data_IF_654601243408
#
_entry.id   IF_654601243408
#
_cell.length_a   1.000
_cell.length_b   1.000
_cell.length_c   1.000
_cell.angle_alpha   90.00
_cell.angle_beta   90.00
_cell.angle_gamma   90.00
#
_symmetry.space_group_name_H-M   'P 1'
#
loop_
_entity.id
_entity.type
_entity.pdbx_description
1 polymer ?
#
# COMPACT_ATOMS: atom_id res chain seq x y z
N UNK A 1 -46.74 12.60 24.96
CA UNK A 1 -44.92 13.31 25.40
C UNK A 1 -44.04 12.51 26.35
N UNK A 2 -44.62 11.18 27.16
CA UNK A 2 -43.95 10.72 27.25
C UNK A 2 -43.28 9.36 26.18
N UNK A 3 -43.55 9.34 25.19
CA UNK A 3 -43.23 8.14 24.43
C UNK A 3 -42.08 9.22 23.71
N UNK A 4 -42.26 10.71 22.98
CA UNK A 4 -41.43 11.69 22.68
C UNK A 4 -40.17 11.53 23.60
N UNK A 5 -40.18 11.73 25.24
CA UNK A 5 -38.93 12.03 26.17
C UNK A 5 -38.01 10.47 26.13
N UNK A 6 -39.15 9.66 25.97
CA UNK A 6 -38.53 7.92 25.57
C UNK A 6 -37.50 7.89 24.59
N UNK A 7 -38.03 8.22 23.17
CA UNK A 7 -37.33 8.02 22.21
C UNK A 7 -35.95 9.60 22.26
N UNK A 8 -36.44 10.26 22.54
CA UNK A 8 -35.13 11.41 22.91
C UNK A 8 -34.13 10.65 23.83
N UNK A 9 -34.39 9.81 25.11
CA UNK A 9 -33.48 9.73 25.60
C UNK A 9 -32.58 8.55 24.71
N UNK A 10 -33.34 7.24 23.89
CA UNK A 10 -32.59 6.16 23.72
C UNK A 10 -32.16 7.21 22.47
N UNK A 11 -31.80 7.83 21.60
CA UNK A 11 -31.39 8.62 20.53
C UNK A 11 -29.88 9.37 21.27
N UNK A 12 -29.72 9.80 22.36
CA UNK A 12 -28.91 10.70 23.45
C UNK A 12 -27.78 9.73 23.41
N UNK A 13 -28.52 8.44 24.02
CA UNK A 13 -27.82 7.15 24.93
C UNK A 13 -27.17 6.55 23.33
N UNK A 14 -27.99 6.72 22.43
CA UNK A 14 -27.23 5.72 21.35
C UNK A 14 -26.06 6.66 20.57
N UNK A 15 -26.35 7.96 20.40
CA UNK A 15 -25.14 9.04 20.23
C UNK A 15 -24.23 9.18 20.70
N UNK A 16 -23.90 9.23 21.97
CA UNK A 16 -23.20 8.51 23.19
C UNK A 16 -22.46 7.97 23.15
N UNK A 17 -23.10 6.56 22.97
CA UNK A 17 -22.91 4.92 23.23
C UNK A 17 -21.77 5.32 21.52
N UNK A 18 -22.43 5.59 20.30
CA UNK A 18 -21.59 5.39 19.15
C UNK A 18 -20.65 6.77 19.07
N UNK A 19 -20.38 7.61 19.75
CA UNK A 19 -19.47 8.52 19.93
C UNK A 19 -18.44 7.72 20.74
N UNK A 20 -18.72 7.09 21.70
CA UNK A 20 -17.65 6.37 22.33
C UNK A 20 -17.04 5.25 21.85
N UNK A 21 -17.78 4.48 21.34
CA UNK A 21 -17.34 3.64 20.65
C UNK A 21 -16.25 3.56 19.68
N UNK A 22 -16.32 4.96 18.75
CA UNK A 22 -15.56 5.13 17.93
C UNK A 22 -14.32 6.00 18.05
N UNK A 23 -14.21 6.16 19.26
CA UNK A 23 -13.11 6.86 20.38
C UNK A 23 -12.38 5.87 21.12
N UNK A 24 -13.15 5.02 21.37
CA UNK A 24 -12.41 3.85 22.20
C UNK A 24 -11.71 3.03 20.85
N UNK A 25 -11.93 2.68 19.45
CA UNK A 25 -11.25 2.16 18.48
C UNK A 25 -10.10 3.18 17.99
N UNK A 26 -9.80 4.02 18.49
CA UNK A 26 -8.62 4.90 18.14
C UNK A 26 -7.72 4.75 19.36
N UNK A 27 -8.41 5.36 20.30
CA UNK A 27 -7.28 4.47 21.46
C UNK A 27 -6.59 3.57 21.77
N UNK A 28 -7.51 2.64 21.66
CA UNK A 28 -7.08 0.98 21.91
C UNK A 28 -6.49 0.44 20.36
N UNK A 29 -6.34 0.77 19.85
CA UNK A 29 -5.80 -0.01 18.48
C UNK A 29 -4.51 0.88 17.78
N UNK A 30 -3.73 1.71 18.00
CA UNK A 30 -3.22 2.21 17.44
C UNK A 30 -2.30 1.38 16.81
N UNK A 31 -1.91 1.78 15.31
CA UNK A 31 -1.31 0.82 14.01
C UNK A 31 -1.81 -0.35 13.59
N UNK A 32 -3.15 -0.78 13.99
CA UNK A 32 -3.67 -1.76 12.90
C UNK A 32 -4.27 -0.65 11.61
N UNK A 33 -4.47 -1.19 10.72
CA UNK A 33 -5.21 -1.01 9.04
C UNK A 33 -6.56 -0.20 9.75
N UNK A 34 -6.69 1.04 9.42
CA UNK A 34 -7.78 1.83 10.12
C UNK A 34 -8.82 0.96 9.13
N UNK A 35 -9.28 -0.25 8.37
CA UNK A 35 -10.32 -0.42 7.50
C UNK A 35 -11.65 -1.07 8.45
N UNK A 36 -12.04 -0.61 9.05
CA UNK A 36 -13.69 -0.37 9.96
C UNK A 36 -14.74 0.46 9.19
N UNK A 37 -14.47 0.31 7.70
CA UNK A 37 -15.55 1.34 6.80
C UNK A 37 -17.20 1.11 7.13
N UNK A 38 -17.19 -0.02 8.05
CA UNK A 38 -18.63 -0.30 8.07
C UNK A 38 -19.53 0.07 8.85
N UNK A 39 -19.23 0.76 10.26
CA UNK A 39 -20.01 1.33 11.08
C UNK A 39 -19.99 2.53 11.81
N UNK A 40 -18.73 3.55 11.14
CA UNK A 40 -18.72 5.01 11.48
C UNK A 40 -18.75 5.79 10.59
N UNK A 41 -19.42 6.41 9.89
CA UNK A 41 -19.32 7.36 8.52
C UNK A 41 -17.88 8.15 8.66
N UNK A 42 -17.83 8.90 9.76
CA UNK A 42 -17.31 9.66 10.30
C UNK A 42 -15.49 9.60 9.89
N UNK A 43 -15.11 7.65 9.34
CA UNK A 43 -14.14 7.34 9.40
C UNK A 43 -13.67 7.09 8.14
N UNK A 44 -14.34 8.00 7.31
CA UNK A 44 -14.76 7.84 5.89
C UNK A 44 -13.40 7.71 5.02
N UNK A 45 -12.11 8.39 5.97
CA UNK A 45 -10.55 8.90 5.74
C UNK A 45 -9.51 8.21 6.81
N UNK A 46 -9.23 6.97 6.71
CA UNK A 46 -8.12 6.76 7.34
C UNK A 46 -6.90 7.45 7.11
N UNK A 47 -6.91 7.67 6.01
CA UNK A 47 -5.68 8.54 5.23
C UNK A 47 -5.92 9.81 5.03
N UNK A 48 -5.91 10.85 6.38
CA UNK A 48 -5.37 12.16 6.03
C UNK A 48 -4.94 12.21 5.11
N UNK A 49 -4.33 13.05 4.13
CA UNK A 49 -3.55 14.00 3.03
C UNK A 49 -2.23 14.89 3.50
N UNK A 50 -2.10 14.51 4.89
CA UNK A 50 -1.86 15.65 5.64
C UNK A 50 -0.12 14.91 6.26
N UNK A 51 -0.03 13.83 5.41
CA UNK A 51 1.87 13.22 5.39
C UNK A 51 2.64 14.64 4.00
N UNK A 52 3.22 15.25 4.58
CA UNK A 52 3.54 16.10 3.11
C UNK A 52 4.64 15.12 2.52
N UNK A 53 4.56 14.44 2.94
CA UNK A 53 5.55 12.83 2.31
C UNK A 53 4.86 11.39 2.30
N UNK A 54 4.83 10.73 1.30
CA UNK A 54 4.00 9.62 1.68
C UNK A 54 4.94 8.25 0.90
N UNK A 55 5.37 7.70 1.70
CA UNK A 55 6.02 6.48 1.32
C UNK A 55 5.42 5.28 0.24
N UNK A 56 5.93 5.24 -0.90
CA UNK A 56 5.45 3.78 -1.27
C UNK A 56 7.01 2.58 -2.17
N UNK A 57 6.32 1.15 -1.11
CA UNK A 57 7.54 0.43 -1.83
C UNK A 57 6.40 -0.17 -2.88
N UNK A 58 7.93 -0.34 -3.91
CA UNK A 58 7.95 -1.04 -5.41
C UNK A 58 8.21 -2.06 -6.06
N UNK A 59 8.18 -1.82 -7.06
CA UNK A 59 9.34 -3.03 -7.62
C UNK A 59 9.34 -1.93 -9.03
N UNK A 60 10.15 -1.75 -9.71
CA UNK A 60 10.80 -1.37 -11.26
C UNK A 60 11.31 -2.56 -12.13
N UNK A 61 10.61 -2.59 -13.30
CA UNK A 61 11.40 -3.25 -14.59
C UNK A 61 12.49 -2.45 -15.07
N UNK A 62 13.51 -2.99 -15.06
CA UNK A 62 15.01 -2.53 -15.74
C UNK A 62 15.09 -2.69 -16.91
N UNK A 63 14.90 -4.60 -17.47
CA UNK A 63 14.82 -5.01 -19.08
C UNK A 63 13.57 -6.38 -18.91
N UNK A 64 13.57 -6.02 -20.48
CA UNK A 64 12.70 -7.15 -20.06
C UNK A 64 12.64 -7.98 -21.93
N UNK A 65 13.33 -9.15 -22.04
CA UNK A 65 13.18 -9.64 -23.06
C UNK A 65 14.19 -8.64 -24.20
N UNK A 66 15.41 -8.71 -23.78
CA UNK A 66 16.27 -8.17 -24.27
C UNK A 66 15.83 -6.56 -24.07
N UNK A 67 14.92 -5.49 -24.11
CA UNK A 67 14.56 -4.33 -24.24
C UNK A 67 14.94 -3.80 -22.67
N UNK A 68 15.70 -3.06 -23.18
CA UNK A 68 16.30 -1.79 -21.37
C UNK A 68 14.97 -0.53 -21.46
N UNK A 69 14.45 -0.64 -20.20
CA UNK A 69 13.52 0.49 -19.95
C UNK A 69 14.26 1.91 -19.61
N UNK A 70 14.07 3.02 -20.30
CA UNK A 70 14.63 4.10 -19.64
C UNK A 70 14.01 5.22 -19.86
N UNK A 71 12.88 5.72 -18.43
CA UNK A 71 13.16 5.29 -17.01
C UNK A 71 12.53 4.04 -16.67
N UNK A 72 13.08 3.53 -15.94
CA UNK A 72 12.56 1.75 -15.38
C UNK A 72 10.99 1.88 -15.30
N UNK A 73 10.12 1.05 -15.79
CA UNK A 73 8.63 1.22 -15.35
C UNK A 73 8.34 0.59 -14.13
N UNK A 74 7.45 1.10 -13.67
CA UNK A 74 6.85 0.63 -12.15
C UNK A 74 5.93 -0.87 -12.75
N UNK A 75 5.81 -1.51 -11.66
CA UNK A 75 5.11 -2.73 -12.36
C UNK A 75 3.62 -2.86 -11.91
N UNK A 76 3.33 -1.91 -11.30
CA UNK A 76 1.98 -1.50 -11.46
C UNK A 76 1.41 -0.71 -12.95
N UNK A 77 2.44 -0.33 -13.94
CA UNK A 77 2.25 0.64 -14.88
C UNK A 77 3.11 -0.55 -16.34
N UNK A 78 3.42 -1.63 -15.79
CA UNK A 78 3.71 -2.66 -16.92
C UNK A 78 2.51 -3.28 -17.39
N UNK A 79 1.60 -2.91 -18.51
CA UNK A 79 0.67 -3.80 -18.48
C UNK A 79 1.39 -4.52 -20.08
N UNK A 80 0.94 -5.85 -20.24
CA UNK A 80 1.59 -6.22 -21.22
C UNK A 80 2.58 -7.17 -20.89
N UNK A 81 3.52 -6.60 -19.79
CA UNK A 81 4.72 -7.90 -19.13
C UNK A 81 4.63 -8.22 -18.59
N UNK A 82 3.55 -7.68 -17.34
CA UNK A 82 3.38 -8.23 -16.21
C UNK A 82 1.78 -8.62 -16.17
N UNK A 83 1.76 -10.07 -15.89
CA UNK A 83 0.42 -10.41 -15.24
C UNK A 83 -0.63 -9.87 -14.35
N UNK A 84 -2.04 -9.33 -14.80
CA UNK A 84 -2.37 -8.09 -13.77
C UNK A 84 -1.79 -7.15 -12.78
N UNK A 85 -0.98 -5.87 -13.48
CA UNK A 85 0.06 -5.30 -12.30
C UNK A 85 -0.90 -4.39 -11.53
N UNK A 86 -1.84 -4.57 -11.41
CA UNK A 86 -2.74 -3.53 -10.32
C UNK A 86 -3.13 -4.81 -9.26
N UNK A 87 -3.25 -6.14 -9.18
CA UNK A 87 -3.38 -7.04 -8.23
C UNK A 87 -2.75 -6.64 -7.27
N UNK A 88 -4.06 -6.56 -6.16
CA UNK A 88 -3.74 -5.82 -4.57
C UNK A 88 -3.05 -7.25 -4.01
N UNK A 89 -3.04 -8.29 -4.16
CA UNK A 89 -2.53 -9.89 -3.85
C UNK A 89 -0.48 -8.75 -3.98
N UNK A 90 -0.51 -8.72 -5.78
CA UNK A 90 0.94 -8.30 -6.46
C UNK A 90 1.56 -7.16 -5.03
N UNK A 91 0.48 -6.41 -4.87
CA UNK A 91 1.19 -4.93 -4.35
C UNK A 91 1.41 -5.40 -2.73
N UNK A 92 0.51 -6.27 -2.45
CA UNK A 92 0.73 -6.57 -0.78
C UNK A 92 2.08 -7.47 -0.84
N UNK A 93 2.24 -8.27 -2.08
CA UNK A 93 3.29 -9.19 -1.98
C UNK A 93 5.06 -7.93 -1.45
N UNK A 94 4.74 -7.60 -2.54
CA UNK A 94 6.28 -6.37 -3.02
C UNK A 94 6.10 -5.39 -1.81
N UNK A 95 5.09 -5.24 -1.02
CA UNK A 95 5.30 -4.34 0.18
C UNK A 95 6.21 -5.30 1.31
N UNK A 96 5.83 -6.20 1.23
CA UNK A 96 6.28 -7.14 2.45
C UNK A 96 7.99 -7.73 2.11
N UNK A 97 8.21 -8.20 0.56
CA UNK A 97 9.84 -8.19 -0.01
C UNK A 97 10.29 -6.76 0.36
N UNK A 98 10.04 -5.74 0.40
CA UNK A 98 10.71 -4.76 -0.03
C UNK A 98 10.82 -3.85 1.68
N UNK A 99 10.14 -4.25 2.82
CA UNK A 99 9.46 -4.20 3.61
C UNK A 99 11.20 -5.07 4.34
N UNK A 100 11.20 -6.67 4.04
CA UNK A 100 12.03 -7.15 4.92
C UNK A 100 13.49 -7.27 4.14
N UNK A 101 13.32 -6.61 2.89
CA UNK A 101 14.70 -6.51 2.75
C UNK A 101 15.59 -5.06 2.95
N UNK A 102 14.31 -4.19 3.26
CA UNK A 102 15.34 -3.47 3.65
C UNK A 102 15.07 -3.27 5.67
N UNK A 103 14.42 -4.43 6.14
CA UNK A 103 15.44 -4.89 7.50
C UNK A 103 16.10 -5.81 7.71
N UNK A 104 16.93 -6.27 6.69
CA UNK A 104 17.88 -7.33 6.14
C UNK A 104 17.38 -8.79 6.89
N UNK A 105 16.19 -8.71 6.55
CA UNK A 105 15.81 -10.62 6.87
C UNK A 105 15.86 -10.92 6.08
N UNK A 106 16.70 -11.52 5.32
CA UNK A 106 17.32 -11.90 4.43
C UNK A 106 16.76 -13.70 4.36
N UNK A 107 16.21 -14.38 4.81
CA UNK A 107 15.30 -15.42 4.55
C UNK A 107 14.22 -15.17 4.34
N UNK A 108 13.64 -14.53 4.90
CA UNK A 108 12.19 -14.27 4.56
C UNK A 108 11.81 -13.50 3.13
N UNK A 109 13.01 -12.50 2.95
CA UNK A 109 13.05 -11.59 1.25
C UNK A 109 13.40 -12.50 0.63
N UNK A 110 13.87 -13.58 0.35
CA UNK A 110 14.62 -14.67 -0.57
C UNK A 110 13.14 -15.49 -0.97
N UNK A 111 12.48 -16.09 0.02
CA UNK A 111 11.65 -16.71 0.00
C UNK A 111 10.40 -15.80 -0.73
N UNK A 112 9.92 -14.67 -0.67
CA UNK A 112 8.81 -13.46 -1.08
C UNK A 112 9.39 -13.05 -2.25
N UNK A 113 10.60 -13.25 -2.15
CA UNK A 113 10.95 -13.09 -3.98
C UNK A 113 10.80 -14.39 -4.95
N UNK A 114 11.26 -15.45 -4.22
CA UNK A 114 10.39 -16.53 -4.92
C UNK A 114 9.22 -16.73 -5.52
N UNK A 115 8.45 -16.26 -4.69
CA UNK A 115 6.70 -16.47 -4.71
C UNK A 115 6.40 -15.30 -5.85
N UNK A 116 7.14 -14.44 -5.76
CA UNK A 116 7.01 -13.11 -6.75
C UNK A 116 7.31 -13.20 -7.96
N UNK A 117 8.51 -14.25 -7.99
CA UNK A 117 9.11 -14.54 -9.75
C UNK A 117 8.05 -16.18 -9.91
N UNK A 118 7.45 -16.77 -9.25
CA UNK A 118 6.67 -17.71 -9.69
C UNK A 118 5.62 -17.75 -10.02
N UNK A 119 4.64 -16.52 -9.52
CA UNK A 119 3.53 -15.96 -9.43
C UNK A 119 3.39 -14.65 -10.61
N UNK A 120 3.83 -14.01 -10.34
CA UNK A 120 3.98 -13.01 -11.37
C UNK A 120 4.74 -12.28 -12.44
N UNK A 121 6.26 -12.32 -12.73
CA UNK A 121 6.93 -12.28 -13.16
C UNK A 121 7.78 -13.45 -14.21
N UNK A 122 7.12 -13.20 -15.56
CA UNK A 122 7.83 -13.85 -16.68
C UNK A 122 9.61 -13.70 -16.80
N UNK A 123 9.98 -14.56 -17.40
CA UNK A 123 11.06 -15.00 -17.76
C UNK A 123 11.89 -14.42 -19.54
N UNK A 124 12.88 -14.09 -19.52
CA UNK A 124 14.07 -12.83 -18.90
C UNK A 124 13.23 -12.08 -18.48
N UNK A 125 13.41 -11.27 -17.22
CA UNK A 125 13.54 -10.00 -16.63
C UNK A 125 14.21 -9.64 -15.96
N UNK A 126 15.05 -8.21 -15.93
CA UNK A 126 15.52 -8.02 -14.67
C UNK A 126 14.48 -6.67 -13.65
N UNK A 127 14.45 -6.86 -12.77
CA UNK A 127 13.77 -5.91 -11.60
C UNK A 127 14.42 -4.91 -10.83
N UNK A 128 14.17 -3.89 -9.99
CA UNK A 128 14.70 -3.76 -9.06
C UNK A 128 13.64 -3.08 -8.03
N UNK A 129 13.83 -3.22 -6.75
CA UNK A 129 12.94 -3.16 -5.67
C UNK A 129 13.24 -1.68 -5.02
N UNK A 130 12.12 -0.94 -4.89
CA UNK A 130 12.44 0.16 -4.53
C UNK A 130 11.78 1.01 -3.20
N UNK A 131 11.80 1.98 -2.75
CA UNK A 131 11.11 2.94 -1.99
C UNK A 131 10.67 3.89 -2.22
N UNK A 132 9.43 4.11 -2.49
CA UNK A 132 9.49 5.91 -3.74
C UNK A 132 8.84 6.72 -2.58
N UNK A 133 9.65 7.61 -2.20
CA UNK A 133 9.40 9.24 -1.66
C UNK A 133 8.35 10.31 -2.17
N UNK A 134 7.33 10.29 -1.88
CA UNK A 134 6.69 11.86 -2.88
C UNK A 134 5.45 12.45 -2.27
N UNK A 135 5.57 13.95 -2.89
CA UNK A 135 4.51 14.60 -2.37
C UNK A 135 3.17 14.31 -2.90
N UNK A 136 2.16 13.54 -2.57
CA UNK A 136 1.03 13.07 -3.21
C UNK A 136 0.16 14.42 -3.94
N UNK A 137 0.65 15.95 -3.72
CA UNK A 137 -0.01 17.22 -4.33
C UNK A 137 0.80 16.74 -5.41
N UNK A 138 2.25 17.09 -5.22
CA UNK A 138 3.40 17.13 -6.54
C UNK A 138 2.87 16.31 -7.65
N UNK A 139 3.33 14.70 -7.11
CA UNK A 139 2.62 13.36 -7.67
C UNK A 139 1.66 13.64 -8.87
N UNK A 140 0.11 14.05 -7.97
CA UNK A 140 -0.62 14.07 -9.22
C UNK A 140 -0.79 15.06 -10.26
N UNK A 141 0.03 16.01 -9.69
CA UNK A 141 0.17 17.26 -10.73
C UNK A 141 1.24 16.66 -11.90
N UNK A 142 2.52 16.46 -11.45
CA UNK A 142 3.73 15.72 -12.40
C UNK A 142 3.82 14.05 -12.85
N UNK A 143 3.38 13.92 -11.51
CA UNK A 143 3.47 12.25 -11.58
C UNK A 143 4.68 11.66 -11.36
N UNK A 144 5.78 12.84 -10.69
CA UNK A 144 7.19 12.18 -10.08
C UNK A 144 7.61 12.19 -9.07
N UNK A 145 8.66 11.49 -8.48
CA UNK A 145 9.01 10.74 -7.26
C UNK A 145 10.01 11.84 -6.57
N UNK A 146 10.13 12.31 -5.78
CA UNK A 146 10.83 13.12 -4.83
C UNK A 146 11.72 12.41 -4.67
N UNK A 147 12.28 11.15 -3.92
CA UNK A 147 13.34 10.42 -3.93
C UNK A 147 13.11 8.94 -3.96
N UNK A 148 13.79 8.22 -4.33
CA UNK A 148 13.94 6.94 -4.68
C UNK A 148 15.58 5.70 -4.26
N UNK A 149 14.86 5.30 -3.73
CA UNK A 149 15.97 4.56 -2.53
C UNK A 149 15.87 3.32 -3.38
N UNK A 150 17.10 2.98 -4.07
CA UNK A 150 17.17 1.67 -4.51
C UNK A 150 17.92 0.35 -3.08
N UNK A 151 16.96 -0.66 -2.69
CA UNK A 151 17.16 -1.79 -1.94
C UNK A 151 17.82 -3.11 -3.03
N UNK A 152 17.75 -2.81 -3.94
CA UNK A 152 18.54 -4.00 -4.46
C UNK A 152 17.86 -4.62 -6.16
N UNK A 153 18.99 -4.94 -6.70
CA UNK A 153 18.78 -5.61 -8.41
C UNK A 153 18.38 -7.17 -8.53
N UNK A 154 17.59 -7.15 -9.28
CA UNK A 154 17.61 -9.17 -9.67
C UNK A 154 17.27 -9.47 -10.57
N UNK A 155 17.53 -10.31 -11.07
CA UNK A 155 17.68 -10.78 -12.77
C UNK A 155 17.33 -12.25 -12.71
N UNK A 156 15.89 -12.66 -13.38
CA UNK A 156 15.56 -14.00 -13.17
C UNK A 156 15.53 -14.68 -14.67
N UNK A 157 16.66 -15.45 -14.57
CA UNK A 157 16.94 -15.89 -16.16
C UNK A 157 16.25 -17.15 -15.96
N UNK A 158 15.63 -17.50 -16.86
CA UNK A 158 14.31 -18.74 -17.18
C UNK A 158 14.25 -19.81 -15.91
#
# INVERSE_FOLDING_TARGET
>A
MKEYKQLQKFIVIFLIFYFIAGLSTEVLLPGREKDIPMFFSWFLFDQTPNEKWSTEYAARILEFDGKIFNPPILFNEAYGIIDKPNSSKMRDLIRRLVSSTAMGALRESEQLRRLLEQIYLPAPIRYELVILSYDPIRRFQTGEFADIKKLGEFTKNN
#
